data_IF_367551161161
#
_entry.id   IF_367551161161
#
_cell.length_a   1.000
_cell.length_b   1.000
_cell.length_c   1.000
_cell.angle_alpha   90.00
_cell.angle_beta   90.00
_cell.angle_gamma   90.00
#
_symmetry.space_group_name_H-M   'P 1'
#
loop_
_entity.id
_entity.type
_entity.pdbx_description
1 polymer ?
#
# COMPACT_ATOMS: atom_id res chain seq x y z
N UNK A 1 -10.90 15.52 -43.70
CA UNK A 1 -10.03 15.29 -42.43
C UNK A 1 -10.77 15.76 -40.94
N UNK A 2 -11.60 14.23 -40.37
CA UNK A 2 -12.04 14.86 -39.30
C UNK A 2 -11.52 15.28 -38.45
N UNK A 3 -11.61 16.00 -37.67
CA UNK A 3 -10.64 16.59 -36.08
C UNK A 3 -10.81 15.87 -35.00
N UNK A 4 -9.60 15.38 -35.16
CA UNK A 4 -9.81 14.31 -34.15
C UNK A 4 -9.77 14.42 -32.58
N UNK A 5 -9.82 15.35 -32.30
CA UNK A 5 -10.57 16.44 -31.04
C UNK A 5 -11.95 17.07 -30.73
N UNK A 6 -13.10 16.16 -31.17
CA UNK A 6 -14.28 17.25 -31.19
C UNK A 6 -14.28 17.60 -29.93
N UNK A 7 -14.38 18.77 -29.77
CA UNK A 7 -15.61 19.52 -28.71
C UNK A 7 -15.55 18.79 -27.58
N UNK A 8 -15.09 19.51 -26.34
CA UNK A 8 -15.52 19.01 -24.76
C UNK A 8 -16.71 19.51 -24.55
N UNK A 9 -17.22 18.27 -24.82
CA UNK A 9 -18.86 18.22 -24.32
C UNK A 9 -18.76 18.31 -22.66
N UNK A 10 -19.25 19.10 -21.82
CA UNK A 10 -19.46 19.17 -20.87
C UNK A 10 -19.72 18.05 -19.72
N UNK A 11 -19.27 17.25 -19.47
CA UNK A 11 -19.02 16.71 -18.58
C UNK A 11 -19.22 16.89 -17.07
N UNK A 12 -20.43 17.81 -16.44
CA UNK A 12 -20.72 17.75 -15.17
C UNK A 12 -21.06 16.63 -14.42
N UNK A 13 -20.46 15.87 -13.59
CA UNK A 13 -20.01 14.77 -13.51
C UNK A 13 -19.00 14.14 -12.49
N UNK A 14 -19.13 14.56 -11.17
CA UNK A 14 -18.23 13.84 -10.12
C UNK A 14 -16.59 14.55 -10.87
N UNK A 15 -15.71 15.36 -9.54
CA UNK A 15 -14.63 15.43 -9.42
C UNK A 15 -13.95 14.74 -8.55
N UNK A 16 -13.52 13.12 -10.31
CA UNK A 16 -13.03 12.15 -9.82
C UNK A 16 -11.60 12.48 -9.79
N UNK A 17 -10.90 13.16 -8.58
CA UNK A 17 -10.09 13.35 -8.29
C UNK A 17 -8.54 12.70 -9.33
N UNK A 18 -7.86 13.44 -10.65
CA UNK A 18 -6.89 13.06 -11.13
C UNK A 18 -5.89 12.41 -10.54
N UNK A 19 -6.11 11.22 -10.78
CA UNK A 19 -5.17 10.00 -10.38
C UNK A 19 -4.21 9.90 -10.97
N UNK A 20 -2.72 9.63 -10.40
CA UNK A 20 -1.97 9.50 -11.32
C UNK A 20 -2.19 8.04 -12.13
N UNK A 21 -1.33 7.70 -13.27
CA UNK A 21 -1.63 6.49 -13.60
C UNK A 21 -0.94 5.49 -13.02
N UNK A 22 0.23 5.73 -12.22
CA UNK A 22 1.15 5.10 -11.67
C UNK A 22 0.09 4.46 -10.25
N UNK A 23 -0.49 5.09 -10.19
CA UNK A 23 -1.55 4.88 -9.13
C UNK A 23 -2.96 4.04 -9.28
N UNK A 24 -2.93 3.94 -10.37
CA UNK A 24 -4.19 3.61 -10.84
C UNK A 24 -3.87 1.91 -11.73
N UNK A 25 -2.49 1.97 -11.90
CA UNK A 25 -1.90 0.53 -12.23
C UNK A 25 -1.19 -0.14 -11.12
N UNK A 26 -1.44 0.09 -9.84
CA UNK A 26 -0.72 -0.54 -8.62
C UNK A 26 -1.68 -1.77 -8.49
N UNK A 27 -1.49 -3.16 -8.68
CA UNK A 27 -2.01 -4.19 -8.30
C UNK A 27 -2.54 -4.12 -7.43
N UNK A 28 -3.80 -4.96 -7.73
CA UNK A 28 -5.02 -5.01 -6.31
C UNK A 28 -4.49 -6.57 -5.21
N UNK A 29 -3.79 -7.61 -6.21
CA UNK A 29 -3.43 -8.85 -5.02
C UNK A 29 -2.29 -8.93 -5.33
N UNK A 30 -1.56 -10.01 -3.74
CA UNK A 30 -0.23 -10.28 -3.97
C UNK A 30 0.18 -10.97 -5.76
N UNK A 31 -0.25 -11.65 -5.84
CA UNK A 31 0.10 -12.60 -7.34
C UNK A 31 0.31 -11.52 -8.55
N UNK A 32 -0.66 -10.27 -8.56
CA UNK A 32 -0.43 -9.55 -9.65
C UNK A 32 0.67 -8.54 -9.51
N UNK A 33 1.56 -8.92 -8.40
CA UNK A 33 3.04 -8.10 -8.50
C UNK A 33 4.07 -8.80 -9.92
N UNK A 34 4.49 -8.14 -10.63
CA UNK A 34 5.53 -8.66 -11.66
C UNK A 34 7.15 -8.59 -11.41
N UNK A 35 7.60 -9.08 -11.50
CA UNK A 35 8.88 -9.29 -11.13
C UNK A 35 9.37 -9.47 -9.78
N UNK A 36 8.76 -10.13 -9.07
CA UNK A 36 9.25 -10.10 -8.04
C UNK A 36 8.28 -11.84 -7.39
N UNK A 37 8.73 -12.96 -8.27
CA UNK A 37 8.26 -13.91 -8.16
C UNK A 37 8.31 -14.58 -6.40
N UNK A 38 9.73 -14.66 -6.65
CA UNK A 38 10.58 -14.96 -5.11
C UNK A 38 9.65 -14.55 -4.06
N UNK A 39 9.56 -13.36 -3.78
CA UNK A 39 8.62 -13.04 -2.84
C UNK A 39 7.32 -13.20 -2.90
N UNK A 40 6.19 -13.32 -4.21
CA UNK A 40 5.14 -12.76 -3.98
C UNK A 40 4.16 -13.87 -4.86
N UNK A 41 5.29 -14.82 -5.72
CA UNK A 41 4.46 -15.99 -6.63
C UNK A 41 3.98 -16.91 -5.68
N UNK A 42 3.53 -18.08 -6.10
CA UNK A 42 2.55 -19.06 -5.39
C UNK A 42 3.49 -19.70 -4.13
N UNK A 43 5.13 -20.09 -4.36
CA UNK A 43 5.63 -20.15 -3.67
C UNK A 43 6.63 -19.32 -2.90
N UNK A 44 6.32 -17.87 -3.33
CA UNK A 44 6.94 -16.67 -2.53
C UNK A 44 6.92 -16.44 -1.34
N UNK A 45 8.01 -16.56 -0.51
CA UNK A 45 8.19 -16.28 0.75
C UNK A 45 7.06 -14.96 1.49
N UNK A 46 6.97 -14.31 1.12
CA UNK A 46 5.66 -13.13 1.49
C UNK A 46 4.26 -14.42 1.39
N UNK A 47 4.16 -14.91 0.61
CA UNK A 47 2.84 -15.90 0.58
C UNK A 47 2.76 -16.71 1.23
N UNK A 48 3.83 -17.67 1.30
CA UNK A 48 3.91 -18.47 2.69
C UNK A 48 3.87 -18.08 4.09
N UNK A 49 4.73 -16.66 4.24
CA UNK A 49 4.19 -16.07 5.44
C UNK A 49 2.23 -15.62 5.73
N UNK A 50 2.20 -15.37 5.03
CA UNK A 50 0.51 -14.95 5.06
C UNK A 50 -0.33 -16.05 4.74
N UNK A 51 0.37 -17.38 4.20
CA UNK A 51 -0.57 -18.53 4.45
C UNK A 51 -0.61 -19.03 6.00
N UNK A 52 0.63 -18.76 6.35
CA UNK A 52 1.14 -19.02 7.76
C UNK A 52 0.61 -18.38 8.88
N UNK A 53 -0.26 -17.34 8.21
CA UNK A 53 -0.73 -16.28 9.29
C UNK A 53 0.54 -15.69 10.63
N UNK A 54 2.08 -16.01 9.88
CA UNK A 54 2.84 -14.82 11.18
C UNK A 54 3.57 -14.43 9.88
N UNK A 55 2.70 -12.76 9.58
CA UNK A 55 3.46 -11.81 9.18
C UNK A 55 4.06 -11.24 10.31
N UNK A 56 5.81 -11.35 10.66
CA UNK A 56 6.16 -10.53 11.12
C UNK A 56 6.75 -9.11 11.18
N UNK A 57 7.52 -8.66 11.69
CA UNK A 57 7.88 -7.47 11.33
C UNK A 57 8.88 -7.34 9.91
N UNK A 58 9.08 -6.77 9.07
CA UNK A 58 9.40 -6.55 7.62
C UNK A 58 10.27 -5.62 6.76
N UNK A 59 11.22 -5.75 6.90
CA UNK A 59 12.46 -4.59 6.04
C UNK A 59 12.74 -4.46 4.63
N UNK A 60 11.83 -3.70 3.63
CA UNK A 60 12.10 -4.16 2.46
C UNK A 60 12.74 -2.99 1.78
N UNK A 61 14.14 -3.87 0.83
CA UNK A 61 15.02 -2.34 0.85
C UNK A 61 15.27 -2.64 -0.85
N UNK A 62 15.52 -2.18 -1.39
CA UNK A 62 15.60 -1.70 -3.05
C UNK A 62 15.28 -0.21 -3.56
N UNK A 63 15.76 -0.13 -4.83
CA UNK A 63 15.83 1.37 -5.63
C UNK A 63 14.20 1.83 -5.78
N UNK A 64 14.13 3.17 -5.83
CA UNK A 64 12.68 3.62 -6.10
C UNK A 64 11.96 3.26 -7.16
N UNK A 65 10.91 2.73 -6.75
CA UNK A 65 10.05 2.51 -8.05
C UNK A 65 9.81 0.76 -7.50
N UNK A 66 10.31 0.21 -7.01
CA UNK A 66 9.99 -1.10 -6.66
C UNK A 66 8.98 -1.71 -5.98
N UNK A 67 8.23 -0.95 -6.34
CA UNK A 67 6.56 -1.55 -5.53
C UNK A 67 6.78 -1.68 -3.89
N UNK A 68 7.70 -1.50 -3.28
CA UNK A 68 7.62 -1.55 -1.55
C UNK A 68 6.21 -0.98 -1.10
N UNK A 69 5.74 0.47 -1.33
CA UNK A 69 4.98 1.08 -0.80
C UNK A 69 3.19 -0.05 -0.94
N UNK A 70 3.49 -0.56 -2.39
CA UNK A 70 2.37 -1.12 -2.82
C UNK A 70 2.56 -2.50 -2.54
N UNK A 71 3.13 -3.30 -2.13
CA UNK A 71 3.42 -4.86 -1.60
C UNK A 71 2.83 -4.53 -0.15
N UNK A 72 3.22 -3.27 0.97
CA UNK A 72 2.91 -3.04 2.52
C UNK A 72 1.64 -2.92 2.23
N UNK A 73 1.08 -2.56 1.60
CA UNK A 73 -0.55 -2.38 1.08
C UNK A 73 -1.20 -3.78 0.24
N UNK A 74 -0.54 -4.51 -0.44
CA UNK A 74 -1.15 -5.82 -0.22
C UNK A 74 -1.10 -6.99 0.55
N UNK A 75 -0.46 -6.69 1.65
CA UNK A 75 0.11 -7.64 2.96
C UNK A 75 -1.07 -7.30 3.58
N UNK A 76 -1.44 -6.02 3.83
CA UNK A 76 -2.11 -5.21 5.00
C UNK A 76 -4.05 -5.92 4.61
N UNK A 77 -4.06 -6.17 3.25
CA UNK A 77 -5.43 -6.40 2.55
C UNK A 77 -5.41 -7.85 2.38
N UNK A 78 -4.61 -8.77 1.89
CA UNK A 78 -4.63 -10.10 2.04
C UNK A 78 -4.85 -10.48 3.87
N UNK A 79 -3.87 -9.80 4.64
CA UNK A 79 -4.06 -10.35 6.07
C UNK A 79 -5.23 -9.78 6.79
N UNK A 80 -6.12 -8.90 6.28
CA UNK A 80 -7.45 -7.92 7.29
C UNK A 80 -6.57 -6.96 7.90
N UNK A 81 -5.47 -6.64 8.00
CA UNK A 81 -4.99 -5.48 8.99
C UNK A 81 -5.52 -4.39 8.67
N UNK A 82 -6.00 -3.55 9.61
CA UNK A 82 -5.66 -2.07 9.46
C UNK A 82 -4.34 -1.32 9.10
N UNK A 83 -4.37 -0.40 7.63
CA UNK A 83 -3.15 -0.20 6.97
C UNK A 83 -3.15 1.22 7.84
N UNK A 84 -1.58 1.86 8.69
CA UNK A 84 -1.51 3.18 8.98
C UNK A 84 -0.18 3.13 8.24
N UNK A 85 0.53 3.99 7.17
CA UNK A 85 1.32 4.40 6.63
C UNK A 85 2.16 6.05 7.10
N UNK A 86 3.13 6.18 7.17
CA UNK A 86 4.10 7.14 7.55
C UNK A 86 5.48 7.23 7.09
N UNK A 87 5.69 8.62 6.48
CA UNK A 87 6.77 8.64 6.26
C UNK A 87 7.51 9.06 6.99
N UNK A 88 9.34 8.33 7.67
CA UNK A 88 9.99 8.63 8.19
C UNK A 88 10.74 10.30 8.51
N UNK A 89 10.68 10.72 6.74
CA UNK A 89 11.18 12.10 6.63
C UNK A 89 10.17 12.91 7.60
N UNK A 90 8.92 12.90 7.31
CA UNK A 90 7.95 14.17 7.58
C UNK A 90 6.95 13.79 9.37
N UNK A 91 7.49 12.54 9.80
CA UNK A 91 6.59 11.97 10.80
C UNK A 91 7.20 12.53 11.75
N UNK A 92 6.99 13.41 13.22
CA UNK A 92 7.24 13.30 14.64
C UNK A 92 7.21 12.51 15.31
N UNK A 93 7.70 12.48 16.32
CA UNK A 93 7.11 12.09 17.61
C UNK A 93 5.70 12.13 18.12
N UNK A 94 5.63 13.45 17.68
CA UNK A 94 3.62 13.54 17.80
C UNK A 94 2.76 12.75 17.07
N UNK A 95 3.13 12.64 15.57
CA UNK A 95 2.32 11.36 15.04
C UNK A 95 1.97 10.28 14.91
N UNK A 96 3.46 9.83 15.31
CA UNK A 96 3.89 8.15 15.51
C UNK A 96 2.90 7.99 17.13
N UNK A 97 2.62 8.82 18.14
CA UNK A 97 1.91 9.21 19.16
C UNK A 97 0.58 8.89 18.57
N UNK A 98 0.29 9.64 17.90
CA UNK A 98 -1.25 9.33 17.71
C UNK A 98 -1.54 7.76 16.42
N UNK A 99 -0.81 7.97 15.60
CA UNK A 99 -1.04 6.59 15.22
C UNK A 99 -1.01 5.16 16.19
N UNK A 100 -0.41 5.39 17.23
CA UNK A 100 0.11 4.07 18.47
C UNK A 100 -1.24 4.28 18.61
N UNK A 101 -1.93 5.34 19.43
CA UNK A 101 -3.20 5.50 19.60
C UNK A 101 -4.42 4.74 19.13
N UNK A 102 -4.60 5.31 18.25
CA UNK A 102 -5.62 4.57 16.64
C UNK A 102 -5.53 3.17 16.82
N UNK A 103 -4.12 2.67 17.08
CA UNK A 103 -3.66 1.29 16.39
C UNK A 103 -4.19 0.31 17.60
N UNK A 104 -4.45 1.22 19.02
CA UNK A 104 -4.30 0.40 20.64
C UNK A 104 -5.86 0.13 20.26
N UNK A 105 -6.66 1.58 20.01
CA UNK A 105 -8.16 1.34 19.62
C UNK A 105 -9.14 0.36 18.89
N UNK A 106 -8.14 0.05 17.74
CA UNK A 106 -8.57 -0.92 16.73
C UNK A 106 -8.13 -1.85 17.47
N UNK A 107 -7.24 -2.15 18.20
CA UNK A 107 -6.40 -3.62 19.00
C UNK A 107 -7.53 -4.17 20.03
N UNK A 108 -8.39 -3.13 20.71
CA UNK A 108 -9.16 -2.83 21.76
C UNK A 108 -10.85 -3.88 21.14
N UNK A 109 -10.82 -3.37 20.13
CA UNK A 109 -12.06 -3.81 19.23
C UNK A 109 -11.87 -5.26 18.49
N UNK A 110 -10.54 -5.54 18.59
CA UNK A 110 -10.23 -7.00 18.11
C UNK A 110 -9.49 -7.03 16.75
N UNK A 111 -9.39 -5.68 15.92
CA UNK A 111 -8.31 -5.51 14.94
C UNK A 111 -7.12 -5.26 15.24
N UNK A 112 -6.17 -5.86 14.75
CA UNK A 112 -4.91 -5.39 14.78
C UNK A 112 -4.10 -4.51 13.68
N UNK A 113 -3.51 -3.77 13.62
CA UNK A 113 -2.83 -2.79 12.32
C UNK A 113 -1.33 -3.21 11.96
N UNK A 114 -1.21 -3.21 10.25
CA UNK A 114 -0.02 -2.83 9.97
C UNK A 114 0.43 -1.74 9.92
N UNK A 115 1.97 -1.24 10.90
CA UNK A 115 2.19 0.14 10.27
C UNK A 115 3.28 -0.28 9.30
N UNK A 116 3.32 0.39 8.12
CA UNK A 116 3.82 0.81 7.28
C UNK A 116 4.73 2.18 7.34
N UNK A 117 6.19 2.23 7.54
CA UNK A 117 6.74 3.69 7.40
C UNK A 117 7.87 3.35 6.43
N UNK A 118 7.53 4.31 5.34
CA UNK A 118 8.12 4.97 3.87
C UNK A 118 9.61 5.22 4.44
N UNK A 119 10.57 5.56 3.86
CA UNK A 119 11.98 6.02 3.78
C UNK A 119 12.91 6.01 5.50
N UNK A 120 12.21 5.08 6.28
CA UNK A 120 13.11 4.74 7.14
C UNK A 120 14.76 4.65 7.17
N UNK A 121 15.82 4.65 6.31
CA UNK A 121 16.98 5.04 5.94
C UNK A 121 17.16 6.52 6.28
N UNK A 122 16.47 7.50 6.24
CA UNK A 122 16.52 9.02 6.48
C UNK A 122 16.48 9.25 8.07
#
# INVERSE_FOLDING_TARGET
MSDLFGSAENVQGETKAFRPLADRLRPSRLDEVLGQDHLTGENGSLTRMIRSGALGNLIFWGPPGTGKTTIARLLANETGLALEQISAIFSGVADLKKVFESARLRRSQGRTTLLFVDEIHR
#
